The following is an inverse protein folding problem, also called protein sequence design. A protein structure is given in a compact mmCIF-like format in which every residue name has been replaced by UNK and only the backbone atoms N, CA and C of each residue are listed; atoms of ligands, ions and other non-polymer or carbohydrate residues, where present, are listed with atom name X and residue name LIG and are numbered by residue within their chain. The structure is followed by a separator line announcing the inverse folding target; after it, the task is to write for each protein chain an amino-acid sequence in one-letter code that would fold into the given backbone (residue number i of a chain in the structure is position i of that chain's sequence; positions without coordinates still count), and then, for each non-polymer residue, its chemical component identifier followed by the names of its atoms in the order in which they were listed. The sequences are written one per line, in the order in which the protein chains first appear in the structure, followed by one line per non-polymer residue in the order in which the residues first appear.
data_IF_368119620742
#
_entry.id   IF_368119620742
#
_cell.length_a   1.000
_cell.length_b   1.000
_cell.length_c   1.000
_cell.angle_alpha   90.00
_cell.angle_beta   90.00
_cell.angle_gamma   90.00
#
_symmetry.space_group_name_H-M   'P 1'
#
loop_
_entity.id
_entity.type
_entity.pdbx_description
1 polymer ?
#
# COMPACT_ATOMS: atom_id res chain seq x y z
N UNK A 1 -3.49 16.05 15.69
CA UNK A 1 -4.60 15.42 15.74
C UNK A 1 -4.94 14.55 14.36
N UNK A 2 -4.35 13.03 14.55
CA UNK A 2 -4.24 12.50 13.11
C UNK A 2 -5.66 12.27 12.24
N UNK A 3 -6.00 13.23 11.72
CA UNK A 3 -7.69 13.29 11.14
C UNK A 3 -8.14 11.95 10.76
N UNK A 4 -7.45 10.42 10.49
CA UNK A 4 -7.84 9.35 10.24
C UNK A 4 -8.46 8.87 11.26
N UNK A 5 -7.48 8.74 12.52
CA UNK A 5 -8.13 7.82 13.56
C UNK A 5 -9.24 8.93 14.26
N UNK A 6 -9.31 10.13 14.23
CA UNK A 6 -10.34 10.85 14.60
C UNK A 6 -11.74 10.50 13.76
N UNK A 7 -11.59 9.94 12.50
CA UNK A 7 -12.74 9.96 11.79
C UNK A 7 -13.07 8.33 11.62
N UNK A 8 -11.90 7.73 12.36
CA UNK A 8 -12.53 6.18 12.51
C UNK A 8 -12.89 5.66 14.09
N UNK A 9 -12.49 6.24 14.57
CA UNK A 9 -13.18 6.35 16.26
C UNK A 9 -14.62 7.24 15.81
N UNK A 10 -14.75 8.36 14.92
CA UNK A 10 -16.25 9.14 15.00
C UNK A 10 -17.08 7.67 14.15
N UNK A 11 -16.91 7.10 13.24
CA UNK A 11 -17.38 5.69 12.62
C UNK A 11 -17.31 4.73 13.71
N UNK A 12 -16.74 4.59 14.37
CA UNK A 12 -16.91 3.53 15.09
C UNK A 12 -17.94 3.72 16.19
N UNK A 13 -18.12 4.76 16.85
CA UNK A 13 -18.81 5.25 17.48
C UNK A 13 -20.46 5.37 16.70
N UNK A 14 -20.50 5.98 15.81
CA UNK A 14 -21.82 6.26 15.10
C UNK A 14 -22.12 4.51 14.63
N UNK A 15 -21.28 3.70 14.56
CA UNK A 15 -22.07 2.15 13.97
C UNK A 15 -22.50 1.80 15.77
N UNK A 16 -22.89 1.79 16.87
CA UNK A 16 -23.10 1.61 18.12
C UNK A 16 -25.09 1.69 17.87
N UNK A 17 -25.52 0.65 18.12
CA UNK A 17 -26.67 0.93 18.65
C UNK A 17 -27.51 1.30 19.66
N UNK A 18 -28.25 1.92 19.56
CA UNK A 18 -28.80 3.26 20.51
C UNK A 18 -29.48 2.77 21.43
N UNK A 19 -29.12 3.14 22.47
CA UNK A 19 -29.62 3.03 24.35
C UNK A 19 -28.66 3.25 25.28
N UNK A 20 -29.25 2.74 26.41
CA UNK A 20 -28.31 3.66 28.32
C UNK A 20 -27.21 2.23 27.76
N UNK A 21 -27.29 1.00 27.40
CA UNK A 21 -26.05 0.08 27.39
C UNK A 21 -24.97 0.09 26.97
N UNK A 22 -24.34 0.99 26.86
CA UNK A 22 -23.07 1.88 25.99
C UNK A 22 -22.69 2.96 26.67
N UNK A 23 -21.33 2.88 27.03
CA UNK A 23 -21.00 4.14 27.58
C UNK A 23 -20.77 5.51 27.01
N UNK A 24 -20.32 6.37 26.82
CA UNK A 24 -19.77 7.61 25.61
C UNK A 24 -18.17 7.33 25.45
N UNK A 25 -17.92 6.43 26.11
CA UNK A 25 -16.09 6.04 25.93
C UNK A 25 -16.33 4.67 26.24
N UNK A 26 -15.31 4.03 25.21
CA UNK A 26 -14.98 2.56 25.08
C UNK A 26 -14.01 2.34 24.76
N UNK A 27 -13.27 1.75 25.66
CA UNK A 27 -11.99 1.41 25.43
C UNK A 27 -11.18 0.38 24.43
N UNK A 28 -12.41 -0.24 23.98
CA UNK A 28 -12.04 -1.16 22.90
C UNK A 28 -12.15 -0.76 21.26
N UNK A 29 -13.29 0.35 21.16
CA UNK A 29 -13.54 1.10 20.11
C UNK A 29 -12.28 2.22 20.43
N UNK A 30 -11.79 2.87 21.28
CA UNK A 30 -10.78 3.63 21.13
C UNK A 30 -9.36 3.12 20.90
N UNK A 31 -9.26 1.59 21.39
CA UNK A 31 -7.85 0.82 20.55
C UNK A 31 -8.48 0.24 19.34
N UNK A 32 -9.68 0.20 18.71
CA UNK A 32 -9.81 -0.50 17.62
C UNK A 32 -9.57 0.61 16.21
N UNK A 33 -9.46 1.79 16.34
CA UNK A 33 -9.61 2.93 15.64
C UNK A 33 -8.05 3.15 14.83
N UNK A 34 -7.38 2.79 16.27
CA UNK A 34 -5.61 3.04 15.33
C UNK A 34 -5.28 1.84 14.75
N UNK A 35 -5.56 1.00 15.34
CA UNK A 35 -5.42 -0.55 14.17
C UNK A 35 -6.75 -0.31 12.61
N UNK A 36 -7.16 0.42 12.66
CA UNK A 36 -7.76 0.55 11.17
C UNK A 36 -7.10 1.55 10.74
N UNK A 37 -7.21 2.39 10.92
CA UNK A 37 -5.54 3.67 10.18
C UNK A 37 -4.70 3.03 9.88
N UNK A 38 -3.96 2.05 10.46
CA UNK A 38 -2.83 1.23 10.19
C UNK A 38 -3.07 0.06 8.91
N UNK A 39 -4.45 -0.69 8.65
CA UNK A 39 -4.99 -0.88 7.78
C UNK A 39 -4.90 0.06 6.58
N UNK A 40 -5.91 1.06 7.16
CA UNK A 40 -5.94 1.96 5.80
C UNK A 40 -4.61 2.13 5.18
N UNK A 41 -3.43 2.45 6.14
CA UNK A 41 -2.30 3.34 5.13
C UNK A 41 -1.65 2.06 4.16
N UNK A 42 -1.66 0.78 5.08
CA UNK A 42 -1.54 -0.35 4.11
C UNK A 42 -1.75 -0.82 2.89
N UNK A 43 -3.22 -0.71 3.15
CA UNK A 43 -3.85 -0.84 1.58
C UNK A 43 -3.53 0.77 0.56
N UNK A 44 -3.48 1.82 1.39
CA UNK A 44 -2.91 3.06 0.14
C UNK A 44 -1.67 2.60 -0.61
N UNK A 45 -1.09 1.88 0.83
CA UNK A 45 0.39 1.21 -0.32
C UNK A 45 0.22 0.16 -1.04
N UNK A 46 -0.53 -0.40 -1.07
CA UNK A 46 -0.76 -1.98 -1.49
C UNK A 46 -1.26 -1.63 -2.98
N UNK A 47 -1.73 -0.31 -3.50
CA UNK A 47 -2.75 0.56 -4.24
C UNK A 47 -1.65 0.64 -5.12
N UNK A 48 -0.07 1.15 -4.58
CA UNK A 48 1.05 1.89 -5.24
C UNK A 48 1.99 0.86 -6.20
N UNK A 49 1.98 -0.63 -5.15
CA UNK A 49 2.64 -1.99 -5.72
C UNK A 49 1.95 -3.07 -7.10
N UNK A 50 1.18 -1.81 -7.31
CA UNK A 50 -0.32 -2.06 -8.62
C UNK A 50 0.74 -1.98 -10.23
N UNK A 51 1.99 -0.41 -10.02
CA UNK A 51 2.48 -0.44 -10.86
C UNK A 51 3.74 -0.86 -10.74
N UNK A 52 4.39 -1.73 -11.31
CA UNK A 52 5.20 -2.69 -11.86
C UNK A 52 7.03 -1.48 -11.43
N UNK A 53 6.52 0.01 -12.05
CA UNK A 53 7.34 0.67 -11.99
C UNK A 53 7.89 1.79 -10.42
N UNK A 54 6.97 1.52 -9.71
CA UNK A 54 6.35 2.08 -8.77
C UNK A 54 6.62 1.03 -7.63
N UNK A 55 6.59 -0.08 -7.71
CA UNK A 55 6.74 -1.21 -6.52
C UNK A 55 7.72 -1.08 -6.21
N UNK A 56 8.06 -1.65 -4.63
CA UNK A 56 9.14 -1.77 -3.33
C UNK A 56 8.95 -3.28 -3.26
N UNK A 57 7.95 -3.42 -2.67
CA UNK A 57 7.60 -5.15 -1.99
C UNK A 57 7.85 -5.82 -3.29
N UNK A 58 6.81 -5.67 -4.69
CA UNK A 58 6.43 -6.93 -5.09
C UNK A 58 7.91 -6.96 -6.55
N UNK A 59 8.95 -6.03 -5.99
CA UNK A 59 9.81 -5.81 -7.07
C UNK A 59 10.31 -6.76 -8.06
N UNK A 60 11.44 -7.50 -6.82
CA UNK A 60 11.39 -9.41 -7.46
C UNK A 60 10.53 -9.87 -8.39
N UNK A 61 9.63 -10.19 -7.93
CA UNK A 61 8.33 -10.47 -8.67
C UNK A 61 8.17 -9.89 -9.92
N UNK A 62 8.12 -8.69 -10.38
CA UNK A 62 8.10 -7.88 -11.28
C UNK A 62 8.98 -8.20 -12.15
N UNK A 63 9.97 -8.22 -11.49
CA UNK A 63 11.46 -8.17 -12.38
C UNK A 63 11.74 -9.51 -12.92
N UNK A 64 11.52 -10.92 -12.04
CA UNK A 64 11.28 -12.22 -12.80
C UNK A 64 9.99 -11.84 -13.99
N UNK A 65 8.79 -11.46 -13.63
CA UNK A 65 7.62 -11.47 -15.30
C UNK A 65 7.97 -10.83 -16.55
N UNK A 66 8.95 -9.82 -15.85
CA UNK A 66 9.38 -8.90 -16.81
C UNK A 66 11.14 -9.39 -17.64
N UNK A 67 11.20 -10.53 -17.26
CA UNK A 67 12.53 -11.21 -17.69
C UNK A 67 13.63 -10.17 -17.26
N UNK A 68 14.19 -9.76 -15.98
CA UNK A 68 14.80 -8.66 -15.83
C UNK A 68 16.20 -9.20 -14.23
N UNK A 69 16.91 -9.28 -14.24
CA UNK A 69 17.91 -8.62 -15.12
C UNK A 69 18.32 -8.66 -16.40
N UNK A 70 18.19 -8.27 -17.55
CA UNK A 70 18.55 -9.15 -18.66
C UNK A 70 20.23 -8.25 -19.26
N UNK A 71 20.44 -8.85 -20.25
CA UNK A 71 21.55 -8.52 -20.86
C UNK A 71 22.22 -6.86 -21.17
N UNK A 72 21.18 -5.87 -20.82
CA UNK A 72 21.06 -4.61 -20.82
C UNK A 72 21.47 -3.99 -19.62
N UNK A 73 21.01 -5.01 -18.68
CA UNK A 73 21.61 -4.49 -16.76
C UNK A 73 23.13 -4.15 -16.76
N UNK A 74 22.99 -2.77 -15.95
CA UNK A 74 24.28 -2.34 -14.92
C UNK A 74 24.64 -3.58 -14.74
N UNK A 75 26.13 -4.20 -14.36
CA UNK A 75 26.53 -5.05 -13.73
C UNK A 75 26.99 -4.31 -12.29
N UNK A 76 26.52 -5.09 -11.19
CA UNK A 76 26.76 -4.99 -10.04
C UNK A 76 25.35 -4.88 -8.52
N UNK A 77 25.28 -4.18 -7.54
CA UNK A 77 24.22 -3.43 -6.65
C UNK A 77 23.81 -2.38 -7.48
N UNK A 78 22.32 -2.29 -7.70
CA UNK A 78 21.18 -1.01 -8.00
C UNK A 78 20.74 -0.98 -6.82
N UNK A 79 20.18 0.40 -7.12
CA UNK A 79 19.42 0.83 -5.85
C UNK A 79 18.01 0.61 -6.32
N UNK A 80 17.03 0.77 -5.37
CA UNK A 80 15.61 0.29 -5.64
C UNK A 80 14.88 1.29 -6.53
N UNK A 81 15.36 2.40 -6.95
CA UNK A 81 14.68 3.62 -7.59
C UNK A 81 14.77 3.17 -9.39
N UNK A 82 16.78 2.52 -9.17
CA UNK A 82 17.33 2.37 -10.57
C UNK A 82 16.32 1.09 -11.36
N UNK A 83 16.04 0.14 -10.66
CA UNK A 83 15.25 -1.23 -10.41
C UNK A 83 13.77 -0.62 -11.14
N UNK A 84 13.17 0.20 -10.47
CA UNK A 84 11.65 0.77 -10.82
C UNK A 84 12.06 1.32 -11.88
N UNK A 85 12.93 2.33 -12.33
CA UNK A 85 12.63 2.79 -13.63
C UNK A 85 12.97 1.87 -14.33
N UNK A 86 13.73 1.09 -14.50
CA UNK A 86 13.91 -0.34 -15.74
C UNK A 86 12.69 -1.05 -15.74
N UNK A 87 12.00 -1.57 -14.94
CA UNK A 87 10.89 -2.15 -14.78
C UNK A 87 9.10 -1.10 -15.63
N UNK A 88 10.03 0.34 -15.05
CA UNK A 88 8.90 0.90 -16.07
C UNK A 88 9.18 1.02 -17.78
N UNK A 89 10.14 1.66 -17.35
CA UNK A 89 10.79 1.12 -19.17
C UNK A 89 10.49 -0.25 -19.86
N UNK A 90 10.49 -1.23 -19.32
CA UNK A 90 10.32 -2.81 -19.84
C UNK A 90 8.43 -2.52 -20.25
N UNK A 91 7.60 -1.95 -18.68
CA UNK A 91 6.45 -2.42 -19.15
C UNK A 91 6.27 -1.30 -20.22
N UNK A 92 6.40 -0.11 -20.05
CA UNK A 92 5.81 0.54 -20.98
C UNK A 92 6.04 0.07 -22.59
N UNK A 93 7.48 -0.48 -23.22
CA UNK A 93 7.62 -0.64 -24.35
C UNK A 93 6.91 -2.40 -24.50
N UNK A 94 6.48 -3.11 -23.30
CA UNK A 94 5.68 -4.21 -23.53
C UNK A 94 4.64 -4.30 -24.07
N UNK A 95 3.52 -3.10 -23.72
CA UNK A 95 2.14 -3.08 -23.93
C UNK A 95 2.00 -2.26 -25.33
N UNK A 96 3.21 -1.87 -26.56
CA UNK A 96 3.07 -1.75 -27.70
C UNK A 96 2.81 -2.87 -28.66
N UNK A 97 3.25 -4.18 -28.32
CA UNK A 97 3.24 -5.67 -28.89
C UNK A 97 2.59 -6.57 -28.91
N UNK A 98 1.06 -6.01 -28.03
CA UNK A 98 0.09 -7.08 -27.79
C UNK A 98 -0.77 -6.15 -28.02
#
# INVERSE_FOLDING_TARGET
MDSLQDDYTKLLYGLMPPGPAWSDTDGVLDGLAPSLVRVHQRADELVIEIDPGQSTELIERYEELYGLPDSCSPVGTQTLRQRQQRLEAKAQCGWWHK
#
